data_IF_975073797052
#
_entry.id   IF_975073797052
#
_cell.length_a   1.000
_cell.length_b   1.000
_cell.length_c   1.000
_cell.angle_alpha   90.00
_cell.angle_beta   90.00
_cell.angle_gamma   90.00
#
_symmetry.space_group_name_H-M   'P 1'
#
loop_
_entity.id
_entity.type
_entity.pdbx_description
1 polymer ?
#
# COMPACT_ATOMS: atom_id res chain seq x y z
N UNK A 1 -3.90 -1.52 8.75
CA UNK A 1 -4.98 -0.90 9.27
C UNK A 1 -4.89 0.03 11.02
N UNK A 2 -3.73 0.04 11.91
CA UNK A 2 -3.94 0.51 12.89
C UNK A 2 -3.40 1.85 13.51
N UNK A 3 -3.78 2.27 12.04
CA UNK A 3 -3.16 3.86 12.34
C UNK A 3 -3.96 4.66 12.03
N UNK A 4 -5.17 4.25 11.61
CA UNK A 4 -6.53 5.13 11.47
C UNK A 4 -6.91 5.00 12.97
N UNK A 5 -6.67 4.26 13.85
CA UNK A 5 -7.02 4.11 15.23
C UNK A 5 -6.29 4.74 15.90
N UNK A 6 -5.03 5.56 16.02
CA UNK A 6 -4.37 6.24 16.45
C UNK A 6 -4.66 7.92 16.27
N UNK A 7 -5.42 7.90 14.90
CA UNK A 7 -5.33 9.95 15.07
C UNK A 7 -6.70 9.89 15.13
N UNK A 8 -7.71 8.93 14.85
CA UNK A 8 -8.89 9.05 15.39
C UNK A 8 -9.35 9.39 17.01
N UNK A 9 -8.11 8.83 17.63
CA UNK A 9 -8.28 8.73 19.39
C UNK A 9 -7.59 9.84 19.59
N UNK A 10 -6.11 10.98 19.21
CA UNK A 10 -6.11 11.70 19.29
C UNK A 10 -6.52 12.75 19.06
N UNK A 11 -7.82 13.10 17.57
CA UNK A 11 -8.63 13.86 17.72
C UNK A 11 -9.55 14.49 18.70
N UNK A 12 -10.50 12.92 18.92
CA UNK A 12 -11.20 12.85 20.07
C UNK A 12 -10.65 13.32 21.66
N UNK A 13 -9.70 13.08 21.93
CA UNK A 13 -8.51 13.63 22.83
C UNK A 13 -8.16 15.21 22.83
N UNK A 14 -8.28 15.88 21.40
CA UNK A 14 -7.89 17.31 21.60
C UNK A 14 -9.31 17.91 21.75
N UNK A 15 -10.03 17.67 20.81
CA UNK A 15 -11.96 18.09 21.05
C UNK A 15 -12.15 17.99 22.63
N UNK A 16 -12.22 16.73 23.22
CA UNK A 16 -12.21 16.63 24.47
C UNK A 16 -11.71 17.95 25.16
N UNK A 17 -10.55 17.80 25.57
CA UNK A 17 -9.61 19.05 26.01
C UNK A 17 -10.34 20.48 25.45
N UNK A 18 -10.96 20.53 24.18
CA UNK A 18 -11.09 22.17 23.98
C UNK A 18 -12.40 22.31 24.47
N UNK A 19 -13.42 21.52 24.53
CA UNK A 19 -14.94 21.29 25.39
C UNK A 19 -14.19 21.92 26.89
N UNK A 20 -13.63 21.14 27.43
CA UNK A 20 -13.28 21.17 28.91
C UNK A 20 -12.55 22.30 28.87
N UNK A 21 -12.13 23.47 27.87
CA UNK A 21 -11.61 24.50 28.13
C UNK A 21 -12.68 25.60 27.86
N UNK A 22 -13.58 25.51 27.04
CA UNK A 22 -15.37 25.92 26.77
C UNK A 22 -16.03 25.70 28.05
N UNK A 23 -15.96 24.88 28.74
CA UNK A 23 -16.99 24.97 29.79
C UNK A 23 -16.40 25.55 30.80
N UNK A 24 -14.86 26.19 30.80
CA UNK A 24 -14.01 26.71 31.84
C UNK A 24 -14.33 28.37 31.79
N UNK A 25 -14.28 29.15 30.24
CA UNK A 25 -14.62 30.01 29.86
C UNK A 25 -16.16 30.48 29.94
N UNK A 26 -17.00 29.53 30.29
CA UNK A 26 -18.10 30.02 30.71
C UNK A 26 -18.23 30.45 32.29
N UNK A 27 -17.33 29.95 32.99
CA UNK A 27 -17.83 30.09 34.31
C UNK A 27 -16.89 31.39 34.61
N UNK A 28 -15.92 31.02 34.01
CA UNK A 28 -14.43 32.41 34.45
C UNK A 28 -13.85 32.68 33.05
N UNK A 29 -13.18 33.43 33.42
CA UNK A 29 -12.05 34.41 31.93
C UNK A 29 -10.89 32.80 31.91
N UNK A 30 -10.83 33.02 30.64
CA UNK A 30 -9.45 32.45 30.62
C UNK A 30 -8.41 33.21 30.88
N UNK A 31 -7.17 32.14 30.98
CA UNK A 31 -6.07 32.61 31.35
C UNK A 31 -4.93 32.91 29.89
N UNK A 32 -4.05 33.58 29.97
CA UNK A 32 -3.45 33.85 28.70
C UNK A 32 -2.68 32.09 28.40
N UNK A 33 -2.44 31.09 29.20
CA UNK A 33 -1.80 30.04 29.03
C UNK A 33 -3.08 29.48 28.31
N UNK A 34 -4.37 29.07 29.02
CA UNK A 34 -5.66 28.62 28.13
C UNK A 34 -5.60 29.07 27.03
N UNK A 35 -5.78 30.32 27.12
CA UNK A 35 -6.13 30.69 25.55
C UNK A 35 -4.76 30.02 24.23
N UNK A 36 -3.29 29.86 24.64
CA UNK A 36 -2.46 29.39 23.75
C UNK A 36 -3.00 28.13 23.66
N UNK A 37 -3.23 27.27 24.94
CA UNK A 37 -3.29 25.95 24.74
C UNK A 37 -4.75 25.47 24.12
N UNK A 38 -5.38 26.43 24.03
CA UNK A 38 -6.55 26.75 22.83
C UNK A 38 -6.33 26.64 20.86
N UNK A 39 -5.29 27.48 21.15
CA UNK A 39 -5.17 27.95 19.75
C UNK A 39 -4.37 26.63 19.09
N UNK A 40 -3.44 26.07 20.21
CA UNK A 40 -2.27 25.17 19.75
C UNK A 40 -3.29 23.84 19.42
N UNK A 41 -4.18 23.31 20.23
CA UNK A 41 -5.35 22.53 20.14
C UNK A 41 -5.63 22.33 19.14
N UNK A 42 -6.02 23.90 18.37
CA UNK A 42 -7.66 23.60 17.46
C UNK A 42 -6.40 23.46 15.73
N UNK A 43 -5.53 24.26 16.04
CA UNK A 43 -4.21 23.91 14.83
C UNK A 43 -4.18 22.57 15.07
N UNK A 44 -3.67 21.68 15.77
CA UNK A 44 -3.58 20.33 15.72
C UNK A 44 -4.75 19.30 15.35
N UNK A 45 -6.08 19.72 15.89
CA UNK A 45 -7.33 19.49 15.06
C UNK A 45 -7.22 19.21 13.62
N UNK A 46 -7.07 20.43 13.22
CA UNK A 46 -7.19 21.13 11.92
C UNK A 46 -6.13 20.45 10.89
N UNK A 47 -4.58 20.05 11.91
CA UNK A 47 -3.82 18.92 10.79
C UNK A 47 -4.29 18.03 10.70
N UNK A 48 -4.69 17.03 11.49
CA UNK A 48 -5.16 16.05 11.82
C UNK A 48 -6.27 15.32 10.96
N UNK A 49 -7.21 16.44 10.91
CA UNK A 49 -8.47 16.59 9.94
C UNK A 49 -7.57 16.34 8.52
N UNK A 50 -6.90 17.38 8.23
CA UNK A 50 -6.54 17.21 6.43
C UNK A 50 -5.60 15.74 6.61
N UNK A 51 -5.11 15.57 7.41
CA UNK A 51 -4.51 14.21 7.13
C UNK A 51 -5.27 13.35 7.13
N UNK A 52 -6.44 13.24 7.98
CA UNK A 52 -7.27 11.53 7.71
C UNK A 52 -8.06 11.92 6.10
N UNK A 53 -8.39 12.99 5.64
CA UNK A 53 -8.99 13.53 4.64
C UNK A 53 -8.00 12.87 3.70
N UNK A 54 -6.91 13.34 3.41
CA UNK A 54 -5.83 12.82 2.64
C UNK A 54 -5.80 11.29 2.48
N UNK A 55 -5.63 10.86 3.53
CA UNK A 55 -5.38 8.70 3.82
C UNK A 55 -6.93 8.74 2.93
N UNK A 56 -7.99 9.66 3.28
CA UNK A 56 -9.43 8.74 2.54
C UNK A 56 -9.42 9.01 1.25
N UNK A 57 -8.62 10.40 0.52
CA UNK A 57 -8.89 10.51 -0.62
C UNK A 57 -7.88 9.62 -1.96
N UNK A 58 -6.32 9.39 -0.74
CA UNK A 58 -5.69 8.44 -1.45
C UNK A 58 -5.93 6.97 -1.76
N UNK A 59 -6.95 6.65 -0.53
CA UNK A 59 -7.47 4.91 -0.09
C UNK A 59 -8.82 5.27 -1.81
N UNK A 60 -9.91 5.92 -1.71
CA UNK A 60 -10.53 6.03 -2.90
C UNK A 60 -10.14 5.81 -4.28
N UNK A 61 -8.52 6.11 -4.26
CA UNK A 61 -8.65 6.17 -5.66
C UNK A 61 -9.32 7.17 -6.94
N UNK A 62 -10.11 8.17 -6.32
CA UNK A 62 -11.19 8.71 -7.22
C UNK A 62 -10.33 9.97 -7.88
N UNK A 63 -10.33 10.10 -9.17
CA UNK A 63 -9.26 11.37 -9.88
C UNK A 63 -10.37 12.50 -9.86
N UNK A 64 -11.27 12.88 -9.85
CA UNK A 64 -12.43 14.03 -10.32
C UNK A 64 -13.19 14.57 -8.74
N UNK A 65 -12.22 14.89 -8.08
CA UNK A 65 -13.21 15.90 -7.15
C UNK A 65 -12.17 17.07 -6.96
N UNK A 66 -12.58 18.47 -7.78
CA UNK A 66 -12.35 18.87 -7.58
C UNK A 66 -13.18 19.62 -6.85
N UNK A 67 -12.32 20.12 -5.51
CA UNK A 67 -12.63 21.04 -4.09
C UNK A 67 -13.76 21.05 -4.17
N UNK A 68 -14.73 20.28 -3.44
CA UNK A 68 -16.41 20.64 -2.57
C UNK A 68 -16.65 19.82 -1.09
N UNK A 69 -16.48 20.69 -0.10
CA UNK A 69 -16.55 20.83 0.91
C UNK A 69 -16.47 19.32 2.06
N UNK A 70 -16.08 19.45 3.53
CA UNK A 70 -15.66 19.01 4.27
C UNK A 70 -16.37 18.52 5.00
N UNK A 71 -16.94 16.89 4.51
CA UNK A 71 -17.55 16.43 5.63
C UNK A 71 -18.00 14.94 4.88
N UNK A 72 -16.98 14.04 5.07
CA UNK A 72 -16.84 12.57 3.94
C UNK A 72 -17.99 11.50 3.94
N UNK A 73 -19.18 11.54 4.24
CA UNK A 73 -19.63 10.42 4.24
C UNK A 73 -19.55 10.13 2.75
N UNK A 74 -19.56 10.58 2.10
CA UNK A 74 -19.32 10.03 0.38
C UNK A 74 -18.17 9.35 0.57
N UNK A 75 -17.11 9.38 0.51
CA UNK A 75 -16.08 8.57 -0.05
C UNK A 75 -15.89 7.36 1.22
N UNK A 76 -16.68 7.78 2.41
CA UNK A 76 -16.78 6.48 3.22
C UNK A 76 -18.02 5.65 2.41
N UNK A 77 -19.02 6.10 2.31
CA UNK A 77 -20.01 5.28 0.99
C UNK A 77 -19.02 4.78 0.35
N UNK A 78 -18.34 5.38 -0.60
CA UNK A 78 -17.66 4.54 -1.66
C UNK A 78 -16.69 3.84 -1.26
N UNK A 79 -16.40 3.99 -0.66
CA UNK A 79 -15.05 2.77 0.18
C UNK A 79 -15.69 1.44 0.61
N UNK A 80 -16.83 1.91 1.68
CA UNK A 80 -17.97 0.82 1.79
C UNK A 80 -18.10 -0.30 0.31
N UNK A 81 -18.86 0.56 -0.42
CA UNK A 81 -19.58 0.02 -1.43
C UNK A 81 -18.32 -0.54 -2.67
N UNK A 82 -17.10 -0.26 -2.49
CA UNK A 82 -15.82 -0.34 -2.87
C UNK A 82 -15.59 -1.77 -2.62
N UNK A 83 -15.46 -2.10 -1.34
CA UNK A 83 -15.28 -3.28 -0.36
C UNK A 83 -16.66 -4.12 -0.19
N UNK A 84 -17.41 -4.15 -0.35
CA UNK A 84 -18.44 -5.00 -0.99
C UNK A 84 -18.55 -5.66 -2.03
N UNK A 85 -18.40 -4.35 -3.16
CA UNK A 85 -17.92 -4.92 -4.60
C UNK A 85 -17.41 -5.73 -4.69
N UNK A 86 -15.95 -5.63 -3.76
CA UNK A 86 -15.25 -6.86 -3.86
C UNK A 86 -14.45 -8.16 -2.93
N UNK A 87 -15.47 -8.25 -2.17
CA UNK A 87 -15.89 -9.25 -1.18
C UNK A 87 -16.38 -10.71 -1.95
N UNK A 88 -15.63 -11.36 -1.63
CA UNK A 88 -15.57 -12.64 -2.74
C UNK A 88 -16.58 -13.76 -1.59
N UNK A 89 -17.91 -13.83 -1.64
CA UNK A 89 -18.91 -14.47 -0.93
C UNK A 89 -19.33 -15.90 -0.74
N UNK A 90 -18.31 -16.28 -1.74
CA UNK A 90 -17.95 -17.89 -2.07
C UNK A 90 -17.41 -18.19 -3.44
N UNK A 91 -16.61 -18.82 -2.99
CA UNK A 91 -15.62 -20.02 -4.07
C UNK A 91 -16.30 -21.28 -4.20
N UNK A 92 -16.39 -21.60 -5.18
CA UNK A 92 -16.37 -23.15 -5.36
C UNK A 92 -14.91 -24.00 -6.10
N UNK A 93 -14.58 -24.82 -5.52
CA UNK A 93 -13.40 -25.67 -5.59
C UNK A 93 -14.02 -26.63 -6.12
N UNK A 94 -13.65 -27.59 -7.32
CA UNK A 94 -14.57 -28.57 -7.83
C UNK A 94 -16.01 -28.22 -7.88
N UNK A 95 -16.56 -29.24 -7.42
CA UNK A 95 -18.28 -29.39 -7.14
C UNK A 95 -18.67 -28.84 -5.76
N UNK A 96 -17.65 -28.80 -4.79
CA UNK A 96 -18.52 -27.48 -3.01
C UNK A 96 -18.49 -26.56 -3.21
N UNK A 97 -18.70 -25.67 -3.12
CA UNK A 97 -19.42 -24.20 -2.76
C UNK A 97 -19.24 -24.34 -1.69
N UNK A 98 -17.99 -23.13 -1.26
CA UNK A 98 -17.33 -23.65 0.20
C UNK A 98 -17.68 -21.67 0.66
N UNK A 99 -18.18 -21.00 1.68
CA UNK A 99 -18.60 -20.55 2.16
C UNK A 99 -18.27 -19.80 3.38
N UNK A 100 -17.65 -21.35 3.92
CA UNK A 100 -16.53 -20.68 5.05
C UNK A 100 -15.42 -19.79 4.76
N UNK A 101 -15.13 -18.86 5.62
CA UNK A 101 -13.79 -17.50 5.25
C UNK A 101 -12.65 -18.03 5.18
N UNK A 102 -12.42 -19.03 6.40
CA UNK A 102 -11.40 -19.56 6.56
C UNK A 102 -10.70 -21.12 5.18
N UNK A 103 -11.78 -21.38 4.94
CA UNK A 103 -12.29 -22.80 3.95
C UNK A 103 -11.49 -21.92 2.49
N UNK A 104 -12.04 -20.70 2.83
CA UNK A 104 -11.93 -20.41 1.17
C UNK A 104 -10.39 -19.83 0.63
N UNK A 105 -9.65 -19.35 2.46
CA UNK A 105 -8.29 -19.14 2.26
C UNK A 105 -7.62 -19.74 1.64
N UNK A 106 -7.80 -21.00 2.67
CA UNK A 106 -6.75 -22.27 2.17
C UNK A 106 -7.05 -22.63 1.30
N UNK A 107 -8.21 -22.73 0.24
CA UNK A 107 -8.63 -23.30 -0.83
C UNK A 107 -8.08 -22.41 -1.91
N UNK A 108 -7.54 -21.00 -2.11
CA UNK A 108 -7.19 -20.35 -2.88
C UNK A 108 -5.89 -20.12 -2.56
N UNK A 109 -5.54 -20.44 -1.78
CA UNK A 109 -3.79 -20.82 -1.29
C UNK A 109 -3.47 -21.94 -2.06
N UNK A 110 -3.71 -23.26 -1.79
CA UNK A 110 -3.89 -24.72 -2.10
C UNK A 110 -4.00 -24.43 -4.05
N UNK A 111 -5.00 -23.79 -4.38
CA UNK A 111 -4.71 -23.20 -5.32
C UNK A 111 -3.74 -22.89 -6.59
N UNK A 112 -3.32 -21.56 -5.97
CA UNK A 112 -2.36 -21.02 -6.45
C UNK A 112 -0.85 -21.47 -6.10
N UNK A 113 -0.90 -22.13 -5.12
CA UNK A 113 0.76 -22.97 -5.04
C UNK A 113 0.67 -23.97 -5.95
N UNK A 114 -0.73 -24.65 -6.44
CA UNK A 114 -0.52 -25.92 -7.03
C UNK A 114 -0.08 -24.97 -8.32
N UNK A 115 -0.99 -23.96 -9.08
CA UNK A 115 -0.95 -23.28 -10.27
C UNK A 115 0.54 -22.99 -10.61
N UNK A 116 0.60 -22.17 -9.36
CA UNK A 116 2.41 -21.31 -9.42
C UNK A 116 3.36 -22.33 -8.91
N UNK A 117 3.29 -23.39 -8.35
CA UNK A 117 4.25 -24.34 -7.50
C UNK A 117 5.13 -25.39 -9.15
N UNK A 118 5.82 -24.56 -9.53
CA UNK A 118 6.79 -25.23 -10.19
C UNK A 118 7.55 -26.41 -9.50
N UNK A 119 6.80 -27.85 -9.45
CA UNK A 119 7.90 -28.74 -9.65
C UNK A 119 9.27 -28.26 -10.39
N UNK A 120 10.37 -27.90 -9.63
CA UNK A 120 11.53 -28.11 -10.31
C UNK A 120 11.60 -28.74 -11.57
N UNK A 121 11.27 -27.98 -12.90
CA UNK A 121 11.67 -28.36 -14.10
C UNK A 121 12.98 -27.86 -13.96
N UNK A 122 13.90 -28.36 -13.84
CA UNK A 122 15.72 -27.49 -14.37
C UNK A 122 15.17 -27.89 -15.45
N UNK A 123 14.88 -26.40 -16.06
CA UNK A 123 14.86 -25.82 -17.28
C UNK A 123 16.09 -25.76 -17.92
N UNK A 124 16.26 -26.83 -18.41
CA UNK A 124 18.07 -27.23 -19.38
C UNK A 124 17.70 -26.84 -20.95
N UNK A 125 17.66 -25.37 -20.67
CA UNK A 125 17.75 -25.07 -21.89
C UNK A 125 19.42 -25.15 -22.53
N UNK A 126 19.41 -26.68 -23.15
CA UNK A 126 20.13 -26.88 -24.21
C UNK A 126 19.95 -25.95 -25.49
N UNK A 127 20.47 -24.57 -25.17
CA UNK A 127 20.01 -23.72 -25.94
C UNK A 127 21.48 -23.07 -26.98
N UNK A 128 21.91 -23.28 -27.86
CA UNK A 128 23.27 -23.25 -28.69
C UNK A 128 23.16 -21.63 -28.81
N UNK A 129 23.02 -20.66 -28.17
CA UNK A 129 22.82 -19.11 -28.08
C UNK A 129 24.37 -18.88 -27.97
N UNK A 130 25.02 -18.18 -29.23
CA UNK A 130 26.06 -17.70 -29.53
C UNK A 130 25.88 -16.36 -29.25
N UNK A 131 25.55 -16.17 -27.92
CA UNK A 131 25.39 -14.64 -27.15
C UNK A 131 26.43 -13.77 -27.87
N UNK A 132 26.52 -12.41 -27.97
CA UNK A 132 27.52 -11.48 -28.11
C UNK A 132 28.06 -10.82 -27.10
N UNK A 133 29.15 -11.32 -26.74
CA UNK A 133 30.01 -10.81 -25.81
C UNK A 133 29.69 -9.75 -25.59
N UNK A 134 29.28 -9.26 -24.23
CA UNK A 134 29.73 -7.90 -23.84
C UNK A 134 31.14 -7.55 -23.62
N UNK A 135 31.63 -5.92 -24.01
CA UNK A 135 33.08 -5.26 -23.59
C UNK A 135 33.67 -5.22 -22.15
N UNK A 136 34.46 -5.86 -22.02
CA UNK A 136 35.19 -5.88 -20.64
C UNK A 136 34.31 -4.87 -19.77
N UNK A 137 34.79 -3.60 -20.22
CA UNK A 137 34.10 -2.48 -19.53
C UNK A 137 32.85 -2.24 -19.15
N UNK A 138 31.95 -2.90 -19.93
CA UNK A 138 30.50 -3.06 -19.95
C UNK A 138 30.28 -4.15 -18.71
N UNK A 139 31.17 -5.47 -19.13
CA UNK A 139 30.65 -6.25 -17.43
C UNK A 139 31.51 -5.57 -16.11
N UNK A 140 32.37 -4.48 -16.15
CA UNK A 140 32.82 -4.37 -14.54
C UNK A 140 31.41 -3.71 -14.87
N UNK A 141 31.00 -2.84 -15.35
CA UNK A 141 30.23 -1.75 -15.12
C UNK A 141 28.89 -2.56 -14.28
N UNK A 142 28.51 -3.68 -15.21
CA UNK A 142 27.00 -4.43 -14.78
C UNK A 142 27.51 -5.53 -13.11
N UNK A 143 29.20 -5.71 -12.77
CA UNK A 143 29.56 -6.17 -11.68
C UNK A 143 29.91 -5.42 -10.12
N UNK A 144 29.98 -4.33 -10.74
CA UNK A 144 29.92 -2.94 -9.83
C UNK A 144 28.74 -2.45 -8.61
N UNK A 145 29.06 -2.34 -7.38
CA UNK A 145 28.40 -1.83 -6.44
C UNK A 145 27.27 -1.00 -6.52
N UNK A 146 26.30 -0.93 -6.28
CA UNK A 146 25.03 0.19 -6.63
C UNK A 146 25.60 1.28 -6.15
N UNK A 147 25.28 2.51 -6.51
CA UNK A 147 25.59 3.48 -6.19
C UNK A 147 24.00 4.37 -5.77
N UNK A 148 24.38 5.36 -4.86
CA UNK A 148 23.33 6.40 -4.56
C UNK A 148 22.67 6.76 -5.86
N UNK A 149 23.24 7.39 -6.49
CA UNK A 149 22.45 8.27 -7.75
C UNK A 149 21.81 7.08 -8.57
N UNK A 150 22.03 6.02 -8.87
CA UNK A 150 21.45 4.76 -9.43
C UNK A 150 20.40 4.30 -8.60
N UNK A 151 20.19 4.25 -7.34
CA UNK A 151 19.21 4.03 -6.85
C UNK A 151 17.98 5.01 -6.36
N UNK A 152 18.86 6.36 -6.64
CA UNK A 152 17.77 7.34 -6.88
C UNK A 152 17.38 7.53 -8.19
N UNK A 153 17.87 7.43 -9.21
CA UNK A 153 17.07 7.18 -10.36
C UNK A 153 16.54 6.26 -10.76
N UNK A 154 16.43 4.72 -10.03
CA UNK A 154 15.41 4.11 -10.22
C UNK A 154 14.39 4.41 -9.62
N UNK A 155 14.17 5.01 -8.10
CA UNK A 155 13.16 5.53 -7.57
C UNK A 155 12.52 6.48 -8.60
N UNK A 156 13.41 7.68 -9.26
CA UNK A 156 12.68 8.78 -9.57
C UNK A 156 12.00 7.99 -11.53
N UNK A 157 12.22 6.91 -11.55
CA UNK A 157 11.82 6.39 -12.59
C UNK A 157 10.50 5.63 -12.71
N UNK A 158 10.34 5.11 -11.56
CA UNK A 158 9.21 4.80 -11.33
C UNK A 158 7.97 5.65 -11.57
N UNK A 159 6.96 5.22 -11.90
CA UNK A 159 5.74 6.13 -12.01
C UNK A 159 4.62 6.35 -10.80
N UNK A 160 4.58 7.40 -10.17
CA UNK A 160 4.25 7.96 -9.12
C UNK A 160 2.67 7.22 -8.96
N UNK A 161 2.04 6.63 -9.69
CA UNK A 161 0.82 6.33 -9.52
C UNK A 161 0.92 4.91 -9.29
N UNK A 162 1.72 4.15 -9.32
CA UNK A 162 1.58 2.78 -9.02
C UNK A 162 1.22 2.32 -7.28
N UNK A 163 0.17 1.25 -7.79
CA UNK A 163 -0.26 0.51 -6.54
C UNK A 163 0.40 0.55 -5.69
N UNK A 164 0.00 0.56 -4.42
CA UNK A 164 0.67 0.84 -2.50
C UNK A 164 1.72 -0.59 -2.65
N UNK A 165 2.84 -0.39 -1.88
CA UNK A 165 3.11 -1.88 -1.69
C UNK A 165 2.59 -2.60 -0.42
N UNK A 166 2.50 -3.75 -0.03
CA UNK A 166 2.09 -4.19 1.35
C UNK A 166 2.24 -3.44 2.41
N UNK A 167 2.90 -2.79 2.79
CA UNK A 167 3.38 -1.77 3.59
C UNK A 167 2.58 -0.47 3.52
N UNK A 168 1.75 0.06 2.36
CA UNK A 168 1.32 1.14 2.47
C UNK A 168 1.72 2.60 2.22
N UNK A 169 3.07 2.22 2.23
CA UNK A 169 3.49 3.39 1.66
C UNK A 169 4.01 2.72 0.12
N UNK A 170 3.25 4.67 -0.59
CA UNK A 170 3.83 4.82 -2.14
C UNK A 170 4.91 4.88 -2.30
N UNK A 171 5.54 4.46 -3.38
CA UNK A 171 6.63 5.38 -4.41
C UNK A 171 7.26 6.78 -4.23
N UNK A 172 5.94 7.30 -4.12
CA UNK A 172 5.94 9.03 -3.67
C UNK A 172 6.38 9.23 -1.81
N UNK A 173 6.80 8.27 -1.24
CA UNK A 173 7.09 8.39 0.64
C UNK A 173 8.47 8.43 -0.14
N UNK A 174 9.19 7.34 -1.00
CA UNK A 174 10.64 7.35 -0.78
C UNK A 174 11.42 8.13 -1.86
N UNK A 175 10.28 9.17 -2.41
CA UNK A 175 10.88 10.64 -3.20
C UNK A 175 10.64 11.79 -2.17
N UNK A 176 9.84 11.66 -1.06
CA UNK A 176 9.51 12.95 -0.44
C UNK A 176 10.83 12.94 0.78
N UNK A 177 10.78 11.41 1.52
CA UNK A 177 11.83 11.15 2.66
C UNK A 177 12.94 10.69 1.93
N UNK A 178 13.61 11.18 0.72
CA UNK A 178 14.86 10.19 0.11
C UNK A 178 16.13 10.67 1.52
N UNK A 179 16.13 11.93 1.90
CA UNK A 179 16.82 12.37 2.58
C UNK A 179 17.26 11.24 3.97
N UNK A 180 16.18 11.01 4.69
CA UNK A 180 16.09 10.43 5.91
C UNK A 180 16.15 8.73 4.78
N UNK A 181 15.65 8.46 4.30
CA UNK A 181 16.05 6.84 3.80
C UNK A 181 16.90 6.13 2.97
N UNK A 182 17.45 7.60 2.46
CA UNK A 182 18.66 6.74 0.87
C UNK A 182 19.89 6.24 1.77
N UNK A 183 20.00 5.89 3.25
CA UNK A 183 21.52 5.11 3.25
C UNK A 183 20.98 3.89 4.02
N UNK A 184 19.56 3.55 4.39
CA UNK A 184 19.05 2.42 4.77
C UNK A 184 18.87 2.02 3.22
N UNK A 185 18.33 2.43 2.28
CA UNK A 185 18.32 1.91 1.05
C UNK A 185 19.46 1.43 0.11
N UNK A 186 20.51 2.31 0.68
CA UNK A 186 21.63 2.17 -0.20
C UNK A 186 22.51 0.68 1.06
N UNK A 187 22.30 0.83 2.16
CA UNK A 187 22.20 -0.53 2.72
C UNK A 187 22.00 -2.14 2.34
N UNK A 188 20.68 -1.92 2.47
CA UNK A 188 19.81 -2.82 1.56
C UNK A 188 20.42 -3.59 0.09
N UNK A 189 20.29 -2.59 -0.73
CA UNK A 189 21.05 -2.88 -1.41
C UNK A 189 22.65 -3.41 -2.17
N UNK A 190 23.14 -3.02 -0.77
CA UNK A 190 24.54 -3.23 -0.71
C UNK A 190 25.02 -4.66 -0.07
N UNK A 191 23.64 -5.21 1.07
CA UNK A 191 23.67 -6.26 1.74
C UNK A 191 22.99 -7.31 0.61
N UNK A 192 22.62 -6.82 -0.48
CA UNK A 192 22.10 -7.73 -1.24
C UNK A 192 22.70 -8.22 -2.53
N UNK A 193 23.74 -7.22 -2.53
CA UNK A 193 24.38 -7.56 -3.80
C UNK A 193 25.38 -8.96 -2.68
N UNK A 194 26.49 -8.41 -1.55
CA UNK A 194 27.22 -9.01 -0.93
C UNK A 194 26.81 -10.93 -0.56
N UNK A 195 25.49 -10.58 0.18
CA UNK A 195 25.19 -11.67 0.81
C UNK A 195 23.95 -12.78 -0.28
N UNK A 196 23.58 -12.04 -1.15
CA UNK A 196 22.71 -12.54 -1.94
C UNK A 196 21.51 -13.08 -1.75
N UNK A 197 20.49 -11.94 -0.18
CA UNK A 197 19.58 -12.38 0.46
C UNK A 197 19.10 -10.86 0.49
N UNK A 198 17.64 -10.64 -0.13
CA UNK A 198 17.01 -9.95 0.67
C UNK A 198 16.15 -10.62 1.83
N UNK A 199 15.76 -9.20 2.40
CA UNK A 199 14.57 -9.44 3.84
C UNK A 199 13.37 -10.26 3.52
N UNK A 200 12.96 -11.67 3.44
CA UNK A 200 11.56 -12.08 3.46
C UNK A 200 10.56 -11.47 2.94
N UNK A 201 10.43 -10.32 3.72
CA UNK A 201 9.42 -9.54 3.87
C UNK A 201 9.40 -8.57 2.32
N UNK A 202 10.06 -8.31 1.88
CA UNK A 202 10.62 -7.14 1.24
C UNK A 202 10.18 -8.04 -0.24
N UNK A 203 10.44 -9.42 -0.35
CA UNK A 203 10.08 -10.55 -1.59
C UNK A 203 8.86 -10.93 -1.51
N UNK A 204 8.11 -10.50 -0.59
CA UNK A 204 6.55 -10.97 -0.08
C UNK A 204 5.90 -10.06 -1.34
N UNK A 205 5.74 -10.63 -2.59
CA UNK A 205 4.76 -9.95 -3.64
C UNK A 205 3.39 -10.61 -3.54
N UNK A 206 2.56 -9.85 -3.71
CA UNK A 206 0.77 -9.76 -3.52
C UNK A 206 0.65 -10.07 -4.90
N UNK A 207 0.00 -11.18 -5.27
CA UNK A 207 -0.32 -12.28 -6.06
C UNK A 207 -2.32 -11.38 -6.20
N UNK A 208 -2.59 -10.23 -6.76
CA UNK A 208 -3.10 -9.64 -7.18
C UNK A 208 -4.02 -10.00 -8.40
N UNK A 209 -5.02 -10.45 -8.75
CA UNK A 209 -5.94 -10.72 -9.62
C UNK A 209 -6.67 -9.41 -9.92
N UNK A 210 -5.65 -9.31 -11.26
CA UNK A 210 -6.48 -8.18 -11.95
C UNK A 210 -7.14 -9.19 -13.60
N UNK A 211 -9.04 -8.97 -13.04
CA UNK A 211 -9.82 -9.17 -14.25
C UNK A 211 -9.28 -8.51 -15.82
N UNK A 212 -8.91 -8.72 -16.40
CA UNK A 212 -9.07 -8.38 -17.75
C UNK A 212 -9.95 -8.36 -18.15
N UNK A 213 -10.66 -7.78 -18.82
CA UNK A 213 -12.18 -7.40 -19.59
C UNK A 213 -12.43 -8.86 -20.60
N UNK A 214 -10.90 -9.38 -21.45
CA UNK A 214 -11.48 -10.06 -22.40
C UNK A 214 -11.51 -12.04 -22.00
N UNK A 215 -10.81 -11.61 -20.66
CA UNK A 215 -11.08 -13.09 -19.99
C UNK A 215 -12.78 -13.41 -19.25
N UNK A 216 -12.92 -11.72 -18.74
CA UNK A 216 -14.56 -11.86 -18.38
C UNK A 216 -15.15 -13.40 -19.24
N UNK A 217 -15.14 -13.39 -20.51
CA UNK A 217 -16.21 -14.00 -21.15
C UNK A 217 -15.71 -15.31 -21.50
N UNK A 218 -14.60 -15.97 -21.04
CA UNK A 218 -14.24 -17.28 -20.53
C UNK A 218 -13.79 -17.47 -18.99
N UNK A 219 -14.22 -16.91 -18.23
CA UNK A 219 -14.25 -17.01 -17.05
C UNK A 219 -15.81 -17.02 -16.52
N UNK A 220 -17.00 -16.05 -17.21
CA UNK A 220 -18.25 -16.53 -17.40
C UNK A 220 -18.28 -18.05 -17.87
N UNK A 221 -17.65 -18.73 -18.41
CA UNK A 221 -17.91 -20.11 -18.58
C UNK A 221 -17.15 -21.19 -17.72
N UNK A 222 -16.64 -20.70 -17.01
CA UNK A 222 -16.35 -21.24 -15.40
C UNK A 222 -17.38 -21.00 -14.19
N UNK A 223 -17.96 -21.89 -13.87
CA UNK A 223 -19.11 -21.86 -12.60
C UNK A 223 -18.05 -21.68 -11.78
N UNK A 224 -17.54 -21.15 -10.91
CA UNK A 224 -16.80 -21.21 -9.86
C UNK A 224 -16.64 -20.01 -8.99
N UNK A 225 -17.31 -19.11 -9.39
CA UNK A 225 -17.53 -17.83 -8.28
C UNK A 225 -19.02 -16.81 -8.95
N UNK A 226 -19.69 -17.39 -7.86
CA UNK A 226 -21.33 -16.94 -7.35
C UNK A 226 -21.34 -15.84 -6.57
N UNK A 227 -21.38 -14.39 -7.51
CA UNK A 227 -20.85 -12.82 -6.84
C UNK A 227 -22.37 -12.96 -5.60
#
# INVERSE_FOLDING_TARGET
>A
MKDGNFLERSIVECENRIKAIGDISENRKLTELEIEELKQLNIDVSEAIKLKESIWRQNSRMTWLKEGDANNVFFHRAVKIKAKRKMVLSLKIGNRNIKDPKEMKEGLINYFKNYFGCSIRRWKMEVDLKFKLISEESARKLEAHFSMEEIKEAVWSCDKSKVPEPDGFKLCFYRKCWEIVKHDLLGLMSDFFTFGKLEESINSSFIILIPRWKILRRFLSLDQFVW
#
